data_IF_180776697001
#
_entry.id   IF_180776697001
#
_cell.length_a   1.000
_cell.length_b   1.000
_cell.length_c   1.000
_cell.angle_alpha   90.00
_cell.angle_beta   90.00
_cell.angle_gamma   90.00
#
_symmetry.space_group_name_H-M   'P 1'
#
loop_
_entity.id
_entity.type
_entity.pdbx_description
1 polymer ?
#
# COMPACT_ATOMS: atom_id res chain seq x y z
N UNK A 1 -16.11 32.31 -27.10
CA UNK A 1 -15.42 31.88 -25.90
C UNK A 1 -15.59 30.91 -24.95
N UNK A 2 -14.78 29.73 -25.47
CA UNK A 2 -14.89 28.76 -24.74
C UNK A 2 -13.30 28.35 -23.89
N UNK A 3 -13.68 28.35 -22.46
CA UNK A 3 -12.21 28.15 -21.85
C UNK A 3 -12.18 26.77 -21.27
N UNK A 4 -10.87 26.61 -21.64
CA UNK A 4 -10.30 25.11 -21.56
C UNK A 4 -10.49 24.63 -20.05
N UNK A 5 -11.43 24.19 -19.38
CA UNK A 5 -11.68 24.03 -17.74
C UNK A 5 -10.77 22.55 -17.67
N UNK A 6 -10.75 21.54 -18.65
CA UNK A 6 -9.85 19.86 -18.77
C UNK A 6 -8.71 19.86 -18.48
N UNK A 7 -7.91 21.05 -18.39
CA UNK A 7 -6.71 21.18 -18.38
C UNK A 7 -6.05 21.90 -17.02
N UNK A 8 -7.02 22.42 -16.43
CA UNK A 8 -6.51 22.63 -14.84
C UNK A 8 -6.84 21.04 -13.83
N UNK A 9 -7.90 20.55 -14.20
CA UNK A 9 -8.36 19.08 -13.45
C UNK A 9 -6.90 18.02 -13.28
N UNK A 10 -6.47 18.01 -14.60
CA UNK A 10 -5.16 17.39 -14.54
C UNK A 10 -3.88 17.59 -13.54
N UNK A 11 -3.94 19.33 -14.31
CA UNK A 11 -2.65 19.68 -12.57
C UNK A 11 -3.01 19.64 -11.47
N UNK A 12 -3.94 19.84 -10.65
CA UNK A 12 -4.13 19.35 -9.37
C UNK A 12 -3.87 17.47 -9.27
N UNK A 13 -4.07 16.65 -10.46
CA UNK A 13 -3.89 15.45 -9.61
C UNK A 13 -2.94 15.25 -9.86
N UNK A 14 -1.30 15.39 -10.60
CA UNK A 14 -0.16 15.35 -10.85
C UNK A 14 0.51 16.10 -9.89
N UNK A 15 0.19 17.11 -8.98
CA UNK A 15 0.46 17.76 -7.83
C UNK A 15 0.64 17.10 -6.56
N UNK A 16 -0.18 16.07 -6.23
CA UNK A 16 -0.37 15.38 -5.06
C UNK A 16 0.35 13.94 -5.10
N UNK A 17 0.63 13.58 -6.32
CA UNK A 17 1.51 12.36 -6.86
C UNK A 17 2.95 12.36 -6.16
N UNK A 18 3.51 13.92 -5.94
CA UNK A 18 5.23 14.63 -5.87
C UNK A 18 4.99 14.74 -4.50
N UNK A 19 3.96 15.00 -3.87
CA UNK A 19 3.92 15.42 -2.10
C UNK A 19 4.44 14.40 -1.35
N UNK A 20 3.50 12.80 -1.65
CA UNK A 20 3.52 11.86 -0.64
C UNK A 20 4.96 11.23 -0.87
N UNK A 21 5.89 11.67 -2.27
CA UNK A 21 6.96 11.27 -2.44
C UNK A 21 8.17 11.52 -1.08
N UNK A 22 8.36 12.64 -0.50
CA UNK A 22 8.94 13.50 0.48
C UNK A 22 8.69 13.03 1.45
N UNK A 23 8.20 13.14 2.20
CA UNK A 23 8.23 13.09 3.72
C UNK A 23 8.50 11.79 4.34
N UNK A 24 9.68 10.87 3.73
CA UNK A 24 9.96 9.81 4.41
C UNK A 24 11.12 10.42 5.53
N UNK A 25 10.74 10.91 6.83
CA UNK A 25 11.29 11.07 8.14
C UNK A 25 12.26 10.03 8.88
N UNK A 26 13.81 10.02 8.30
CA UNK A 26 14.08 8.83 8.67
C UNK A 26 13.98 8.59 10.29
N UNK A 27 13.20 7.31 10.88
CA UNK A 27 13.24 7.20 12.49
C UNK A 27 14.93 6.57 12.33
N UNK A 28 15.73 6.91 13.11
CA UNK A 28 16.57 6.07 13.82
C UNK A 28 15.84 5.29 14.50
N UNK A 29 15.56 4.05 14.71
CA UNK A 29 15.43 3.00 15.57
C UNK A 29 16.75 2.82 16.25
N UNK A 30 16.45 2.90 18.30
CA UNK A 30 17.49 2.41 19.02
C UNK A 30 18.02 0.88 18.56
N UNK A 31 18.61 0.53 18.93
CA UNK A 31 19.06 -1.12 19.10
C UNK A 31 18.22 -1.74 20.04
N UNK A 32 17.64 -2.17 20.69
CA UNK A 32 16.79 -2.85 21.49
C UNK A 32 17.08 -4.61 21.17
N UNK A 33 17.29 -5.44 21.84
CA UNK A 33 17.61 -6.51 21.25
C UNK A 33 16.74 -7.10 21.53
N UNK A 34 15.47 -6.98 21.40
CA UNK A 34 14.11 -8.01 20.37
C UNK A 34 14.43 -8.51 19.51
N UNK A 35 14.09 -9.78 19.39
CA UNK A 35 13.92 -10.71 17.76
C UNK A 35 14.50 -9.78 16.25
N UNK A 36 15.28 -10.23 16.40
CA UNK A 36 15.56 -9.40 15.17
C UNK A 36 14.56 -9.67 13.97
N UNK A 37 13.63 -8.79 13.31
CA UNK A 37 12.75 -8.62 12.42
C UNK A 37 13.54 -9.01 10.87
N UNK A 38 13.68 -9.49 10.32
CA UNK A 38 14.35 -9.59 8.75
C UNK A 38 13.34 -8.48 8.13
N UNK A 39 12.61 -7.46 7.70
CA UNK A 39 11.76 -6.50 6.80
C UNK A 39 12.15 -7.05 5.16
N UNK A 40 10.64 -7.03 4.54
CA UNK A 40 10.77 -7.50 2.90
C UNK A 40 10.13 -6.59 2.29
N UNK A 41 9.49 -5.40 3.22
CA UNK A 41 8.68 -4.51 2.28
C UNK A 41 8.75 -3.80 1.38
N UNK A 42 10.49 -3.87 1.46
CA UNK A 42 10.83 -3.24 0.44
C UNK A 42 10.76 -4.19 -1.09
N UNK A 43 10.16 -5.05 -1.22
CA UNK A 43 9.59 -6.15 -2.26
C UNK A 43 8.56 -6.05 -2.75
N UNK A 44 7.25 -5.63 -1.87
CA UNK A 44 5.73 -5.33 -2.31
C UNK A 44 6.13 -3.93 -2.74
N UNK A 45 6.92 -2.86 -2.59
CA UNK A 45 6.72 -1.70 -2.80
C UNK A 45 7.04 -1.45 -4.50
N UNK A 46 7.62 -2.55 -4.87
CA UNK A 46 7.85 -2.09 -6.92
C UNK A 46 7.01 -2.86 -7.74
N UNK A 47 5.79 -3.79 -6.77
CA UNK A 47 4.92 -4.07 -7.21
C UNK A 47 3.61 -3.42 -6.89
N UNK A 48 3.57 -3.15 -5.49
CA UNK A 48 2.57 -1.99 -5.48
C UNK A 48 2.51 -0.52 -6.49
N UNK A 49 3.80 0.14 -6.78
CA UNK A 49 3.89 1.05 -7.62
C UNK A 49 3.45 0.41 -9.15
N UNK A 50 4.15 -0.52 -9.40
CA UNK A 50 3.52 -0.95 -10.71
C UNK A 50 2.15 -1.21 -11.13
N UNK A 51 1.46 -1.55 -9.85
CA UNK A 51 -0.17 -1.91 -10.04
C UNK A 51 -0.88 -0.56 -9.48
N UNK A 52 -0.56 0.76 -9.09
CA UNK A 52 -0.68 2.05 -8.85
C UNK A 52 -0.56 2.47 -10.63
N UNK A 53 0.59 2.76 -10.78
CA UNK A 53 1.24 2.89 -12.39
C UNK A 53 0.03 2.58 -13.09
N UNK A 54 -0.12 1.17 -13.49
CA UNK A 54 -1.10 0.38 -14.40
C UNK A 54 -2.51 0.88 -14.53
N UNK A 55 -2.99 0.72 -13.11
CA UNK A 55 -4.51 1.71 -13.01
C UNK A 55 -4.73 3.02 -13.08
N UNK A 56 -3.82 4.20 -13.11
CA UNK A 56 -3.57 5.19 -12.87
C UNK A 56 -3.80 5.08 -15.10
N UNK A 57 -2.83 4.69 -15.15
CA UNK A 57 -2.96 4.43 -16.77
C UNK A 57 -3.88 4.46 -17.68
N UNK A 58 -4.66 3.89 -16.78
CA UNK A 58 -5.99 2.23 -17.68
C UNK A 58 -7.10 3.15 -17.71
N UNK A 59 -7.35 4.24 -16.12
CA UNK A 59 -7.74 5.38 -15.97
C UNK A 59 -7.87 6.10 -17.22
N UNK A 60 -6.78 6.72 -17.15
CA UNK A 60 -6.54 8.19 -17.88
C UNK A 60 -6.61 7.70 -19.69
N UNK A 61 -6.50 6.51 -20.27
CA UNK A 61 -6.82 5.89 -21.46
C UNK A 61 -8.22 5.35 -21.72
N UNK A 62 -9.20 5.25 -20.70
CA UNK A 62 -10.28 4.23 -20.55
C UNK A 62 -10.05 2.78 -21.04
N UNK A 63 -9.27 2.16 -20.26
CA UNK A 63 -8.66 0.95 -20.50
C UNK A 63 -8.69 -0.22 -19.89
N UNK A 64 -9.83 -0.38 -20.29
CA UNK A 64 -10.34 -1.38 -18.78
C UNK A 64 -9.59 -2.65 -18.36
N UNK A 65 -8.40 -2.98 -19.51
CA UNK A 65 -7.55 -4.51 -18.80
C UNK A 65 -6.47 -4.01 -18.19
N UNK A 66 -5.78 -3.03 -18.58
CA UNK A 66 -4.83 -2.30 -17.65
C UNK A 66 -4.90 -1.76 -16.17
N UNK A 67 -6.24 -1.29 -15.90
CA UNK A 67 -7.55 -0.73 -15.18
C UNK A 67 -7.11 -1.97 -14.17
N UNK A 68 -8.21 -3.10 -14.42
CA UNK A 68 -8.59 -4.18 -13.57
C UNK A 68 -7.20 -4.67 -13.43
N UNK A 69 -6.03 -4.87 -13.65
CA UNK A 69 -4.75 -5.74 -13.93
C UNK A 69 -3.79 -4.88 -12.58
N UNK A 70 -4.00 -3.51 -12.83
CA UNK A 70 -3.74 -2.80 -11.63
C UNK A 70 -4.25 -2.67 -10.42
N UNK A 71 -5.47 -2.70 -10.56
CA UNK A 71 -6.15 -3.10 -9.44
C UNK A 71 -5.91 -4.67 -9.06
N UNK A 72 -5.96 -5.25 -9.62
CA UNK A 72 -5.50 -7.23 -9.45
C UNK A 72 -4.12 -6.86 -8.45
N UNK A 73 -3.02 -6.32 -9.36
CA UNK A 73 -1.82 -6.36 -8.90
C UNK A 73 -1.85 -5.19 -7.31
N UNK A 74 -2.81 -4.81 -6.97
CA UNK A 74 -2.98 -4.25 -5.79
C UNK A 74 -3.41 -5.03 -4.79
N UNK A 75 -4.56 -5.32 -5.17
CA UNK A 75 -5.28 -6.15 -4.45
C UNK A 75 -4.30 -7.36 -3.48
N UNK A 76 -3.75 -8.14 -5.31
CA UNK A 76 -2.55 -9.46 -4.69
C UNK A 76 -1.40 -9.29 -4.22
N UNK A 77 -0.75 -8.46 -5.19
CA UNK A 77 0.29 -8.52 -5.29
C UNK A 77 1.14 -8.43 -3.29
N UNK A 78 0.41 -7.65 -2.47
CA UNK A 78 1.40 -7.88 -1.40
C UNK A 78 1.12 -9.32 -0.47
N UNK A 79 -0.10 -9.37 -0.63
CA UNK A 79 -0.64 -11.16 -0.34
C UNK A 79 0.15 -12.39 -0.50
N UNK A 80 0.64 -11.99 -2.44
CA UNK A 80 1.49 -13.09 -2.74
C UNK A 80 2.40 -13.23 -2.00
N UNK A 81 3.26 -12.06 -2.32
CA UNK A 81 4.82 -11.23 -1.46
C UNK A 81 5.01 -11.89 -0.14
N UNK A 82 3.69 -12.10 0.68
CA UNK A 82 3.30 -12.45 2.24
C UNK A 82 3.49 -13.90 2.54
N UNK A 83 3.26 -14.62 1.11
CA UNK A 83 3.09 -16.14 0.75
C UNK A 83 3.45 -16.98 0.73
N UNK A 84 4.74 -15.63 -0.08
CA UNK A 84 6.27 -16.35 -0.91
C UNK A 84 7.39 -16.64 0.85
N UNK A 85 6.75 -15.59 1.68
CA UNK A 85 7.83 -15.73 2.82
C UNK A 85 7.07 -16.75 3.89
N UNK A 86 5.92 -17.39 3.66
CA UNK A 86 5.26 -18.49 4.21
C UNK A 86 4.36 -17.65 5.52
N UNK A 87 3.95 -16.46 5.08
CA UNK A 87 3.29 -15.52 6.02
C UNK A 87 1.75 -16.02 6.07
N UNK A 88 0.97 -16.47 6.41
CA UNK A 88 -0.29 -17.11 5.08
C UNK A 88 -1.72 -15.82 6.45
N UNK A 89 -1.23 -15.69 7.87
CA UNK A 89 -2.09 -14.58 8.50
C UNK A 89 -1.66 -13.39 8.18
N UNK A 90 -0.35 -12.73 7.34
CA UNK A 90 -0.11 -11.67 7.06
C UNK A 90 -0.51 -10.96 5.72
N UNK A 91 -0.31 -12.51 4.88
CA UNK A 91 -1.39 -12.23 3.36
C UNK A 91 -2.98 -11.79 3.65
N UNK A 92 -3.29 -12.97 4.54
CA UNK A 92 -5.05 -12.66 5.03
C UNK A 92 -5.12 -11.05 5.65
N UNK A 93 -4.51 -10.80 6.10
CA UNK A 93 -4.09 -9.44 6.80
C UNK A 93 -3.88 -7.93 5.54
N UNK A 94 -2.86 -8.54 4.86
CA UNK A 94 -2.75 -7.31 3.92
C UNK A 94 -3.80 -7.39 2.79
N UNK A 95 -4.48 -8.45 2.63
CA UNK A 95 -5.43 -8.54 1.60
C UNK A 95 -6.91 -7.89 2.19
N UNK A 96 -7.02 -7.79 3.29
CA UNK A 96 -8.10 -7.32 4.38
C UNK A 96 -7.93 -6.00 4.60
N UNK A 97 -6.64 -5.12 4.85
CA UNK A 97 -5.74 -3.78 4.83
C UNK A 97 -6.08 -3.36 3.40
N UNK A 98 -5.93 -3.85 2.13
CA UNK A 98 -5.94 -3.13 0.91
C UNK A 98 -7.25 -3.34 0.30
N UNK A 99 -7.92 -3.69 0.49
CA UNK A 99 -9.88 -4.11 0.73
C UNK A 99 -10.69 -2.59 1.82
N UNK A 100 -10.53 -3.44 2.76
CA UNK A 100 -11.10 -2.41 3.88
C UNK A 100 -10.20 -0.96 4.19
N UNK A 101 -9.43 -0.92 4.23
CA UNK A 101 -8.99 0.36 4.09
C UNK A 101 -9.71 1.49 2.80
N UNK A 102 -9.26 1.76 2.11
CA UNK A 102 -9.55 1.86 0.99
C UNK A 102 -11.09 1.98 0.85
N UNK A 103 -11.89 1.18 1.02
CA UNK A 103 -13.63 1.08 1.28
C UNK A 103 -14.08 2.20 2.38
N UNK A 104 -13.49 1.88 3.43
CA UNK A 104 -13.74 2.90 4.37
C UNK A 104 -13.31 4.17 4.15
N UNK A 105 -12.83 4.74 3.79
CA UNK A 105 -11.97 6.13 3.52
C UNK A 105 -12.93 6.43 2.59
N UNK A 106 -13.78 6.17 1.11
CA UNK A 106 -14.47 6.48 0.53
C UNK A 106 -15.83 6.11 1.03
N UNK A 107 -16.54 5.70 1.97
CA UNK A 107 -17.77 5.84 2.69
C UNK A 107 -17.36 6.69 4.13
N UNK A 108 -16.44 7.58 4.57
CA UNK A 108 -15.96 8.39 5.48
C UNK A 108 -16.54 9.85 4.37
N UNK A 109 -15.51 9.91 3.19
CA UNK A 109 -15.70 10.75 2.18
C UNK A 109 -17.64 11.14 1.72
N UNK A 110 -17.69 10.04 1.60
CA UNK A 110 -19.39 10.02 1.06
C UNK A 110 -20.30 10.86 2.22
N UNK A 111 -19.66 10.51 3.48
CA UNK A 111 -19.90 10.82 4.75
C UNK A 111 -20.33 12.63 5.17
N UNK A 112 -19.20 13.06 4.27
CA UNK A 112 -18.75 14.44 4.12
C UNK A 112 -19.13 15.09 2.90
N UNK A 113 -19.84 14.42 1.90
CA UNK A 113 -20.11 15.12 0.73
C UNK A 113 -21.43 15.87 0.73
N UNK A 114 -21.13 17.01 1.01
CA UNK A 114 -22.12 18.00 1.16
C UNK A 114 -22.70 18.64 -0.61
N UNK A 115 -23.30 18.35 -0.96
CA UNK A 115 -23.51 18.71 -2.25
C UNK A 115 -24.69 20.71 -2.42
N UNK A 116 -23.80 21.43 -2.97
CA UNK A 116 -25.49 22.43 -3.17
C UNK A 116 -25.46 22.99 -4.36
N UNK A 117 -25.79 22.27 -6.00
CA UNK A 117 -25.93 22.63 -7.20
C UNK A 117 -26.80 21.53 -7.44
N UNK A 118 -26.62 21.53 -8.81
CA UNK A 118 -27.69 20.73 -9.86
C UNK A 118 -26.62 19.17 -9.93
N UNK A 119 -27.70 18.62 -10.47
CA UNK A 119 -27.50 16.99 -9.79
C UNK A 119 -26.15 16.48 -10.95
N UNK A 120 -25.83 17.07 -11.98
CA UNK A 120 -24.78 16.74 -12.73
C UNK A 120 -23.43 17.51 -11.86
N UNK A 121 -23.55 18.57 -11.47
CA UNK A 121 -22.40 18.73 -11.02
C UNK A 121 -22.21 18.77 -9.41
N UNK A 122 -23.06 18.52 -8.61
CA UNK A 122 -23.12 17.28 -7.75
C UNK A 122 -22.50 16.02 -7.88
N UNK A 123 -22.52 15.03 -8.93
CA UNK A 123 -22.19 14.04 -8.84
C UNK A 123 -20.87 13.56 -9.10
N UNK A 124 -20.06 14.88 -10.11
CA UNK A 124 -18.57 15.57 -10.25
C UNK A 124 -18.20 15.32 -9.42
N UNK A 125 -18.62 16.08 -8.38
CA UNK A 125 -18.22 16.26 -7.01
C UNK A 125 -17.96 15.07 -6.37
N UNK A 126 -18.75 14.20 -6.40
CA UNK A 126 -19.05 13.43 -5.07
C UNK A 126 -18.15 12.04 -6.07
N UNK A 127 -17.62 11.84 -7.22
CA UNK A 127 -16.43 11.59 -7.67
C UNK A 127 -15.54 11.76 -7.46
N UNK A 128 -15.31 12.90 -8.16
CA UNK A 128 -13.77 13.05 -7.73
C UNK A 128 -13.16 13.29 -6.18
N UNK A 129 -14.09 13.87 -5.14
CA UNK A 129 -14.05 13.21 -3.88
C UNK A 129 -13.95 11.56 -3.46
N UNK A 130 -14.56 10.43 -4.33
CA UNK A 130 -14.29 9.35 -3.88
C UNK A 130 -13.42 8.56 -4.45
N UNK A 131 -12.91 9.27 -5.39
CA UNK A 131 -11.62 8.59 -6.64
C UNK A 131 -10.58 9.43 -5.38
N UNK A 132 -10.60 10.54 -5.00
CA UNK A 132 -9.36 11.14 -4.22
C UNK A 132 -8.90 10.44 -2.78
N UNK A 133 -10.18 9.99 -2.03
CA UNK A 133 -10.43 8.88 -1.26
C UNK A 133 -10.05 7.72 -1.24
N UNK A 134 -10.43 7.29 -2.00
CA UNK A 134 -9.97 6.02 -2.43
C UNK A 134 -8.62 5.46 -2.33
N UNK A 135 -7.95 6.94 -3.41
CA UNK A 135 -6.54 6.85 -3.92
C UNK A 135 -5.52 6.86 -2.00
N UNK A 136 -6.13 8.09 -1.28
CA UNK A 136 -5.20 7.90 -0.48
C UNK A 136 -5.51 6.76 0.92
N UNK A 137 -7.03 6.61 1.34
CA UNK A 137 -6.81 5.00 1.12
C UNK A 137 -5.74 3.74 0.55
N UNK A 138 -5.80 4.13 -0.21
CA UNK A 138 -4.80 2.66 -1.01
C UNK A 138 -3.64 2.68 -0.57
N UNK A 139 -2.96 4.62 -0.39
CA UNK A 139 -1.39 4.51 0.22
C UNK A 139 -1.53 4.45 1.45
N UNK A 140 -2.67 4.71 2.50
CA UNK A 140 -2.44 4.19 3.42
C UNK A 140 -1.78 2.83 4.16
N UNK A 141 -3.23 2.32 3.32
CA UNK A 141 -3.06 0.13 3.47
C UNK A 141 -1.63 -0.47 3.44
N UNK A 142 -0.97 0.36 1.83
CA UNK A 142 0.36 0.45 1.46
C UNK A 142 1.27 0.32 2.87
N UNK A 143 1.35 1.31 3.31
CA UNK A 143 2.13 2.28 3.90
C UNK A 143 1.92 1.28 5.38
N UNK A 144 0.90 1.05 5.75
CA UNK A 144 0.30 -0.54 6.97
C UNK A 144 1.05 -1.57 6.59
N UNK A 145 0.67 -1.89 5.77
CA UNK A 145 1.53 -3.50 5.02
C UNK A 145 3.15 -3.51 5.48
N UNK A 146 3.86 -2.33 4.79
CA UNK A 146 5.10 -2.19 4.72
C UNK A 146 5.68 -2.14 5.86
N UNK A 147 4.95 -1.32 7.17
CA UNK A 147 5.50 -1.22 8.28
C UNK A 147 5.02 -1.96 9.47
N UNK A 148 3.99 -2.92 9.35
CA UNK A 148 3.42 -3.85 10.37
C UNK A 148 4.16 -4.99 9.75
N UNK A 149 3.22 -5.90 8.52
CA UNK A 149 2.93 -6.89 8.05
C UNK A 149 4.77 -7.25 7.52
N UNK A 150 5.04 -6.55 6.56
CA UNK A 150 6.06 -6.83 6.20
C UNK A 150 7.36 -7.66 6.76
N UNK A 151 7.28 -8.18 7.76
CA UNK A 151 8.30 -8.85 8.68
C UNK A 151 8.26 -9.90 9.20
N UNK A 152 9.72 -10.64 9.24
CA UNK A 152 9.82 -11.76 9.43
C UNK A 152 10.74 -12.04 10.98
N UNK A 153 9.89 -12.93 11.47
CA UNK A 153 10.67 -13.25 13.27
C UNK A 153 12.29 -13.87 12.26
N UNK A 154 13.34 -13.36 12.74
CA UNK A 154 14.32 -14.48 12.84
C UNK A 154 15.07 -14.61 13.94
N UNK A 155 15.60 -15.86 14.18
CA UNK A 155 16.23 -16.12 15.49
C UNK A 155 17.20 -15.93 15.53
N UNK A 156 17.40 -15.21 17.08
CA UNK A 156 18.45 -14.33 17.34
C UNK A 156 20.14 -15.24 17.73
N UNK A 157 20.66 -14.15 17.15
CA UNK A 157 22.14 -14.49 17.18
C UNK A 157 22.74 -15.47 18.19
N UNK A 158 22.15 -15.23 19.64
CA UNK A 158 22.42 -15.82 20.23
C UNK A 158 21.85 -17.71 20.32
N UNK A 159 20.91 -17.81 19.75
CA UNK A 159 20.04 -18.89 19.38
C UNK A 159 20.99 -19.93 18.71
N UNK A 160 20.95 -19.11 17.33
CA UNK A 160 22.32 -20.15 16.17
C UNK A 160 23.59 -20.32 17.20
N UNK A 161 24.48 -19.30 18.00
CA UNK A 161 25.54 -19.80 18.25
C UNK A 161 25.19 -21.00 19.52
N UNK A 162 24.05 -21.13 20.28
CA UNK A 162 24.13 -22.11 21.44
C UNK A 162 23.57 -23.65 20.39
N UNK A 163 23.04 -23.36 19.25
CA UNK A 163 23.02 -24.47 18.48
C UNK A 163 23.91 -24.82 17.98
N UNK A 164 24.90 -23.88 17.48
CA UNK A 164 26.09 -24.59 16.60
C UNK A 164 27.12 -25.31 18.13
N UNK A 165 27.28 -24.28 19.48
CA UNK A 165 27.86 -25.36 20.45
C UNK A 165 27.29 -26.38 20.49
N UNK A 166 26.11 -26.44 20.79
CA UNK A 166 25.53 -28.34 20.98
C UNK A 166 25.85 -29.27 19.98
N UNK A 167 26.05 -28.47 18.81
CA UNK A 167 26.02 -29.39 17.50
C UNK A 167 27.84 -29.78 17.70
N UNK A 168 28.41 -29.15 18.11
CA UNK A 168 29.91 -29.16 18.16
C UNK A 168 30.38 -30.64 19.67
N UNK A 169 29.52 -29.86 20.48
CA UNK A 169 28.92 -31.24 21.55
C UNK A 169 29.09 -32.70 21.23
N UNK A 170 28.01 -32.28 20.49
CA UNK A 170 27.42 -33.59 20.39
C UNK A 170 28.41 -34.28 19.56
N UNK A 171 29.15 -33.96 19.02
CA UNK A 171 30.22 -35.17 17.90
C UNK A 171 31.52 -35.34 18.58
N UNK A 172 31.31 -34.97 19.96
CA UNK A 172 32.89 -35.44 21.15
C UNK A 172 32.40 -36.91 21.79
N UNK A 173 31.49 -37.46 21.62
CA UNK A 173 31.14 -38.75 22.23
C UNK A 173 30.49 -39.94 21.13
#
# INVERSE_FOLDING_TARGET
MTTNSSLDFWRGTLAVLVLVALTGTSATAQADDSMQDEWYGWQIMPVDAASVGLMVCGMAELEQTAMFSGFAGYALGGPIVHLAHEQWWKSVGSLGLRLGVPTTSVLIASAFSSSSGNSQAAFADAMGKGILALGLGAVAAMALDYIFLARKPMPSSNSSASQVQMLQLRWQF
#
